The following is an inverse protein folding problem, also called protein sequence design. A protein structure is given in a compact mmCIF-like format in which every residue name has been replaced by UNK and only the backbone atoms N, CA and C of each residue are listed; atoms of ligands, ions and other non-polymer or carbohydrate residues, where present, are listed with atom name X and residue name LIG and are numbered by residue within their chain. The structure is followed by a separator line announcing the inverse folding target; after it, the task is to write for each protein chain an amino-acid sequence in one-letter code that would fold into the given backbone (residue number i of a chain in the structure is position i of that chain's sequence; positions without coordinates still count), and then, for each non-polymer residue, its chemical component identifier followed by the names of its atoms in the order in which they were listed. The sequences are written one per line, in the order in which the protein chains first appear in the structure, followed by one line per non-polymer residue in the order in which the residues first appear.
data_IF_084808723075
#
_entry.id   IF_084808723075
#
_cell.length_a   1.000
_cell.length_b   1.000
_cell.length_c   1.000
_cell.angle_alpha   90.00
_cell.angle_beta   90.00
_cell.angle_gamma   90.00
#
_symmetry.space_group_name_H-M   'P 1'
#
loop_
_entity.id
_entity.type
_entity.pdbx_description
1 polymer ?
#
# COMPACT_ATOMS: atom_id res chain seq x y z
N UNK A 1 -5.09 -24.60 -20.82
CA UNK A 1 -3.61 -24.34 -21.00
C UNK A 1 -3.35 -22.84 -20.57
N UNK A 2 -4.15 -22.24 -19.69
CA UNK A 2 -3.90 -20.56 -19.44
C UNK A 2 -3.87 -21.08 -17.95
N UNK A 3 -4.44 -22.18 -17.34
CA UNK A 3 -4.63 -21.72 -15.92
C UNK A 3 -3.09 -22.14 -15.57
N UNK A 4 -2.51 -22.93 -15.92
CA UNK A 4 -1.16 -23.48 -15.42
C UNK A 4 -0.02 -22.48 -15.13
N UNK A 5 -0.50 -21.27 -16.04
CA UNK A 5 0.69 -19.38 -15.64
C UNK A 5 -0.40 -19.00 -14.67
N UNK A 6 -1.46 -18.54 -14.65
CA UNK A 6 -2.57 -17.91 -13.59
C UNK A 6 -1.81 -18.25 -12.26
N UNK A 7 -2.31 -19.75 -11.98
CA UNK A 7 -2.04 -20.59 -10.83
C UNK A 7 -0.72 -20.24 -10.42
N UNK A 8 0.46 -20.14 -10.93
CA UNK A 8 1.95 -19.74 -10.44
C UNK A 8 2.12 -18.44 -10.24
N UNK A 9 0.84 -17.47 -10.60
CA UNK A 9 1.25 -15.77 -10.61
C UNK A 9 0.71 -15.59 -9.15
N UNK A 10 -0.51 -16.59 -8.19
CA UNK A 10 -1.27 -16.70 -7.08
C UNK A 10 -0.22 -16.80 -5.87
N UNK A 11 1.11 -17.60 -6.08
CA UNK A 11 2.03 -17.92 -5.27
C UNK A 11 2.20 -16.74 -4.67
N UNK A 12 2.40 -15.00 -5.27
CA UNK A 12 2.54 -14.57 -4.58
C UNK A 12 1.84 -13.22 -3.55
N UNK A 13 0.22 -14.34 -3.58
CA UNK A 13 -0.85 -13.29 -2.82
C UNK A 13 -0.50 -14.31 -1.37
N UNK A 14 -0.33 -15.86 -1.60
CA UNK A 14 -0.11 -16.87 -0.62
C UNK A 14 1.25 -16.28 0.50
N UNK A 15 2.63 -15.68 -0.08
CA UNK A 15 3.38 -15.70 0.30
C UNK A 15 3.40 -14.31 1.26
N UNK A 16 2.57 -13.03 0.74
CA UNK A 16 2.52 -11.96 1.43
C UNK A 16 1.29 -11.15 0.19
N UNK A 17 0.53 -10.58 1.12
CA UNK A 17 -0.51 -9.38 0.31
C UNK A 17 0.21 -8.48 -0.82
N UNK A 18 0.30 -8.54 -2.01
CA UNK A 18 0.90 -7.58 -3.17
C UNK A 18 -0.30 -6.43 -3.55
N UNK A 19 0.61 -5.40 -2.98
CA UNK A 19 -0.37 -4.31 -3.34
C UNK A 19 0.07 -3.76 -4.57
N UNK A 20 -1.03 -3.89 -5.74
CA UNK A 20 -1.11 -3.60 -7.07
C UNK A 20 -2.01 -2.06 -7.31
N UNK A 21 -1.73 -1.61 -8.49
CA UNK A 21 -1.93 -0.58 -8.74
C UNK A 21 -3.78 -0.32 -8.84
N UNK A 22 -4.68 0.70 -8.71
CA UNK A 22 -6.47 0.64 -9.04
C UNK A 22 -6.09 -0.31 -10.12
N UNK A 23 -5.74 -0.88 -11.13
CA UNK A 23 -5.94 -1.35 -12.39
C UNK A 23 -6.16 -3.15 -12.06
N UNK A 24 -5.35 -3.37 -10.62
CA UNK A 24 -5.57 -4.40 -10.71
C UNK A 24 -4.58 -5.97 -11.18
N UNK A 25 -3.38 -5.36 -11.90
CA UNK A 25 -2.81 -5.98 -12.92
C UNK A 25 -1.36 -5.44 -12.84
N UNK A 26 -0.73 -4.29 -12.70
CA UNK A 26 0.27 -3.56 -12.47
C UNK A 26 1.01 -3.09 -10.70
N UNK A 27 2.09 -3.60 -10.40
CA UNK A 27 3.18 -2.78 -9.51
C UNK A 27 3.70 -1.76 -9.53
N UNK A 28 4.22 -0.95 -8.62
CA UNK A 28 4.93 0.23 -9.05
C UNK A 28 6.20 -0.21 -8.34
N UNK A 29 7.60 0.08 -9.04
CA UNK A 29 8.52 -0.11 -7.87
C UNK A 29 8.68 0.13 -6.79
N UNK A 30 7.73 1.36 -5.77
CA UNK A 30 7.68 1.17 -4.53
C UNK A 30 6.65 0.20 -3.89
N UNK A 31 5.79 -0.30 -4.83
CA UNK A 31 4.90 -1.72 -4.37
C UNK A 31 5.89 -2.91 -4.54
N UNK A 32 6.91 -3.02 -5.40
CA UNK A 32 7.49 -4.14 -5.40
C UNK A 32 8.69 -4.17 -3.96
N UNK A 33 9.50 -2.39 -4.02
CA UNK A 33 10.38 -2.85 -2.87
C UNK A 33 9.75 -3.18 -1.72
N UNK A 34 8.69 -2.41 -1.58
CA UNK A 34 7.71 -2.97 0.09
C UNK A 34 7.50 -4.46 0.24
N UNK A 35 6.49 -5.11 -1.20
CA UNK A 35 6.66 -6.34 -1.26
C UNK A 35 7.67 -7.06 -0.92
N UNK A 36 8.88 -6.87 -1.68
CA UNK A 36 9.66 -7.66 -1.38
C UNK A 36 10.83 -7.39 -0.10
N UNK A 37 10.26 -6.54 0.94
CA UNK A 37 11.16 -5.31 1.98
C UNK A 37 12.47 -5.05 1.78
N UNK A 38 12.59 -4.65 0.49
CA UNK A 38 13.92 -4.01 0.32
C UNK A 38 13.84 -2.84 -0.12
N UNK A 39 15.63 -2.17 0.05
CA UNK A 39 15.37 -0.66 -0.45
C UNK A 39 15.04 -0.76 -2.05
N UNK A 40 14.05 0.68 -2.68
CA UNK A 40 13.83 0.91 -3.77
C UNK A 40 15.00 0.74 -4.86
N UNK A 41 16.52 0.85 -4.46
CA UNK A 41 17.24 0.88 -5.11
C UNK A 41 18.04 -0.34 -5.78
N UNK A 42 17.74 -1.27 -4.68
CA UNK A 42 17.93 -2.84 -5.00
C UNK A 42 17.21 -2.99 -6.10
N UNK A 43 16.19 -2.63 -6.36
CA UNK A 43 15.06 -3.05 -7.75
C UNK A 43 15.75 -2.18 -8.62
N UNK A 44 15.89 -1.52 -8.40
CA UNK A 44 16.34 -0.54 -9.56
C UNK A 44 17.17 -0.95 -10.22
N UNK A 45 18.50 -1.43 -9.55
CA UNK A 45 19.77 -2.12 -10.09
C UNK A 45 19.58 -3.56 -10.58
N UNK A 46 18.37 -4.22 -9.80
CA UNK A 46 17.88 -5.67 -10.36
C UNK A 46 17.36 -5.47 -12.14
N UNK A 47 16.53 -4.14 -12.07
CA UNK A 47 15.78 -3.84 -13.12
C UNK A 47 16.44 -3.49 -14.55
N UNK A 48 17.87 -2.66 -13.76
CA UNK A 48 18.76 -2.12 -14.66
C UNK A 48 19.65 -2.98 -15.09
N UNK A 49 20.51 -4.47 -14.62
CA UNK A 49 20.89 -5.72 -15.16
C UNK A 49 20.24 -6.69 -15.82
N UNK A 50 18.91 -6.59 -15.90
CA UNK A 50 17.90 -7.41 -16.32
C UNK A 50 16.45 -6.96 -17.03
N UNK A 51 17.25 -5.77 -17.70
CA UNK A 51 15.99 -5.09 -18.63
C UNK A 51 15.55 -5.75 -19.40
N UNK A 52 16.21 -6.35 -20.41
CA UNK A 52 15.79 -7.22 -21.84
C UNK A 52 14.53 -8.44 -21.44
N UNK A 53 15.22 -9.40 -19.94
CA UNK A 53 14.02 -10.25 -19.34
C UNK A 53 13.20 -9.46 -18.66
N UNK A 54 13.20 -8.67 -18.28
CA UNK A 54 12.14 -8.00 -17.28
C UNK A 54 10.90 -7.73 -18.61
N UNK A 55 11.63 -6.80 -19.38
CA UNK A 55 10.50 -6.02 -20.33
C UNK A 55 9.78 -6.88 -21.23
N UNK A 56 10.38 -8.40 -21.87
CA UNK A 56 10.08 -9.59 -22.14
C UNK A 56 8.56 -10.21 -21.15
N UNK A 57 9.10 -10.13 -20.04
CA UNK A 57 8.12 -10.65 -19.04
C UNK A 57 7.10 -9.63 -18.45
N UNK A 58 6.90 -8.92 -19.36
CA UNK A 58 5.86 -7.49 -18.90
C UNK A 58 6.25 -6.27 -18.34
N UNK A 59 7.67 -5.87 -18.03
CA UNK A 59 7.67 -4.75 -17.36
C UNK A 59 8.14 -3.36 -18.46
N UNK A 60 6.78 -2.55 -17.80
CA UNK A 60 6.78 -1.03 -19.06
C UNK A 60 6.97 0.04 -18.24
N UNK A 61 8.46 0.85 -19.07
CA UNK A 61 8.69 2.03 -18.56
C UNK A 61 7.68 2.69 -19.22
N UNK A 62 6.85 3.88 -18.47
CA UNK A 62 6.13 5.03 -18.64
C UNK A 62 6.71 6.30 -18.79
N UNK A 63 6.87 6.87 -19.73
CA UNK A 63 7.74 8.08 -19.78
C UNK A 63 6.47 9.44 -20.09
N UNK A 64 7.08 10.51 -20.18
CA UNK A 64 6.51 11.72 -21.55
C UNK A 64 4.91 11.56 -21.21
N UNK A 65 4.24 11.40 -22.35
CA UNK A 65 2.77 11.47 -22.58
C UNK A 65 2.29 10.55 -21.99
N UNK A 66 2.47 9.19 -21.82
CA UNK A 66 2.25 7.98 -21.78
C UNK A 66 1.93 7.77 -20.25
N UNK A 67 2.83 8.69 -19.54
CA UNK A 67 3.04 8.92 -18.19
C UNK A 67 1.51 9.79 -17.72
N UNK A 68 1.40 10.88 -18.50
CA UNK A 68 0.49 11.77 -17.72
C UNK A 68 -0.88 11.26 -18.17
N UNK A 69 -1.65 10.18 -19.45
CA UNK A 69 -2.42 9.30 -19.18
C UNK A 69 -2.77 8.16 -18.28
N UNK A 70 -1.25 7.62 -17.88
CA UNK A 70 -1.75 6.74 -16.92
C UNK A 70 -1.91 7.30 -15.84
N UNK A 71 -1.54 8.07 -15.20
CA UNK A 71 -1.78 8.92 -13.86
C UNK A 71 -2.87 9.20 -13.84
N UNK A 72 -3.58 10.09 -14.92
CA UNK A 72 -5.12 10.76 -14.93
C UNK A 72 -5.84 9.58 -15.08
N UNK A 73 -5.70 8.18 -15.79
CA UNK A 73 -7.08 7.62 -15.64
C UNK A 73 -6.37 6.49 -14.10
N UNK A 74 -5.41 6.11 -13.87
CA UNK A 74 -5.07 5.35 -12.27
C UNK A 74 -5.27 5.61 -11.71
N UNK A 75 -4.25 7.27 -11.78
CA UNK A 75 -4.49 7.64 -10.18
C UNK A 75 -5.25 8.79 -9.62
N UNK A 76 -6.39 9.35 -10.35
CA UNK A 76 -7.51 9.87 -10.14
C UNK A 76 -7.90 9.82 -8.89
N UNK A 77 -8.44 8.75 -8.39
CA UNK A 77 -8.72 8.56 -7.63
C UNK A 77 -8.14 8.57 -6.05
N UNK A 78 -6.80 8.84 -5.55
CA UNK A 78 -6.15 8.87 -4.93
C UNK A 78 -5.67 10.69 -4.78
N UNK A 79 -6.20 11.15 -4.10
CA UNK A 79 -5.62 12.60 -3.80
C UNK A 79 -4.94 13.11 -2.43
N UNK A 80 -3.50 12.32 -2.86
CA UNK A 80 -2.86 12.53 -1.11
C UNK A 80 -1.23 12.23 -1.73
N UNK A 81 -0.67 13.17 -2.81
CA UNK A 81 0.32 13.81 -2.70
C UNK A 81 0.69 14.44 -4.28
N UNK A 82 1.43 15.70 -3.63
CA UNK A 82 1.77 16.85 -4.41
C UNK A 82 2.80 16.12 -5.41
N UNK A 83 2.31 16.67 -7.01
CA UNK A 83 2.88 16.15 -8.14
C UNK A 83 4.77 16.84 -8.01
N UNK A 84 5.49 15.67 -7.39
CA UNK A 84 6.81 15.44 -7.95
C UNK A 84 7.09 15.33 -9.25
N UNK A 85 7.17 15.98 -10.51
CA UNK A 85 7.46 14.74 -11.92
C UNK A 85 8.29 14.45 -11.85
N UNK A 86 8.11 12.63 -11.44
CA UNK A 86 8.90 11.63 -11.45
C UNK A 86 8.80 11.48 -13.19
N UNK A 87 9.60 11.91 -13.64
CA UNK A 87 9.49 11.50 -15.47
C UNK A 87 9.41 10.75 -16.16
N UNK A 88 9.89 9.14 -15.37
CA UNK A 88 9.31 8.19 -15.72
C UNK A 88 8.95 7.12 -14.67
N UNK A 89 7.86 6.06 -14.85
CA UNK A 89 7.16 4.88 -14.08
C UNK A 89 7.49 3.80 -14.46
N UNK A 90 7.69 2.92 -13.93
CA UNK A 90 8.21 1.44 -13.88
C UNK A 90 7.05 0.60 -13.77
N UNK A 91 6.15 0.03 -14.75
CA UNK A 91 4.85 -0.73 -14.08
C UNK A 91 5.64 -2.31 -14.18
N UNK A 92 5.29 -3.20 -13.20
CA UNK A 92 5.58 -4.80 -12.97
C UNK A 92 4.01 -5.19 -12.65
N UNK A 93 4.01 -6.52 -13.81
CA UNK A 93 2.89 -7.37 -13.48
C UNK A 93 3.44 -8.43 -12.75
N UNK A 94 2.13 -9.18 -12.45
CA UNK A 94 2.53 -10.51 -11.54
C UNK A 94 4.12 -11.28 -12.14
N UNK A 95 3.48 -11.63 -13.32
CA UNK A 95 4.71 -12.64 -13.62
C UNK A 95 6.06 -11.85 -13.69
N UNK A 96 6.60 -10.41 -13.61
CA UNK A 96 7.85 -9.65 -13.66
C UNK A 96 8.21 -9.87 -11.96
N UNK A 97 7.14 -9.41 -11.66
CA UNK A 97 7.45 -9.66 -9.89
C UNK A 97 7.88 -10.93 -9.40
N UNK A 98 7.57 -12.10 -10.03
CA UNK A 98 8.09 -13.49 -10.01
C UNK A 98 9.55 -13.61 -10.75
N UNK A 99 9.82 -13.15 -11.60
CA UNK A 99 11.02 -13.30 -12.52
C UNK A 99 11.98 -12.61 -11.08
N UNK A 100 11.71 -11.16 -10.65
CA UNK A 100 12.17 -10.58 -9.34
C UNK A 100 12.91 -11.25 -8.41
N UNK A 101 11.43 -11.77 -8.11
CA UNK A 101 11.70 -13.17 -7.18
C UNK A 101 12.76 -13.85 -7.00
N UNK A 102 12.86 -14.46 -8.37
CA UNK A 102 14.14 -15.05 -9.24
C UNK A 102 15.39 -14.91 -8.50
N UNK A 103 15.69 -13.44 -8.92
CA UNK A 103 16.85 -12.44 -8.85
C UNK A 103 17.38 -11.57 -8.03
N UNK A 104 16.63 -11.95 -6.79
CA UNK A 104 16.54 -11.33 -5.56
C UNK A 104 17.64 -11.97 -4.41
N UNK A 105 18.82 -12.44 -4.17
CA UNK A 105 18.97 -12.83 -3.24
C UNK A 105 18.95 -12.88 -1.43
N UNK A 106 18.79 -11.41 -1.60
CA UNK A 106 19.25 -11.38 0.00
C UNK A 106 17.76 -10.52 0.47
N UNK A 107 16.37 -11.56 -0.22
CA UNK A 107 14.78 -10.93 0.47
C UNK A 107 14.26 -12.40 1.18
N UNK A 108 14.01 -12.82 2.53
CA UNK A 108 13.61 -13.23 2.96
C UNK A 108 12.36 -13.46 2.20
N UNK A 109 11.17 -12.80 1.38
CA UNK A 109 10.29 -12.99 1.12
C UNK A 109 10.18 -13.44 -0.45
N UNK A 110 11.98 -13.26 -1.16
CA UNK A 110 12.08 -13.67 -2.27
C UNK A 110 12.01 -15.31 -1.77
N UNK A 111 13.20 -15.63 -0.88
CA UNK A 111 13.08 -16.53 -0.59
C UNK A 111 12.32 -17.49 -0.29
N UNK A 112 11.32 -17.32 0.12
CA UNK A 112 10.01 -18.12 0.47
C UNK A 112 9.14 -17.58 -0.72
N UNK A 113 8.86 -17.17 -1.74
CA UNK A 113 8.26 -17.32 -3.17
C UNK A 113 9.18 -18.57 -3.49
N UNK A 114 10.56 -18.77 -3.63
CA UNK A 114 11.12 -19.85 -4.10
C UNK A 114 10.80 -21.23 -3.81
N UNK A 115 10.89 -21.37 -2.10
CA UNK A 115 10.47 -22.21 -1.62
C UNK A 115 9.05 -22.80 -1.71
N UNK A 116 8.09 -21.85 -1.55
CA UNK A 116 6.46 -22.20 -1.79
C UNK A 116 6.32 -22.54 -3.62
N UNK A 117 7.13 -22.04 -4.89
CA UNK A 117 7.22 -22.34 -6.10
C UNK A 117 7.65 -24.30 -6.06
N UNK A 118 8.49 -24.57 -5.29
CA UNK A 118 9.25 -25.83 -5.60
C UNK A 118 8.28 -26.42 -4.50
N UNK A 119 7.81 -26.64 -3.68
CA UNK A 119 7.10 -27.20 -2.85
C UNK A 119 5.77 -27.68 -3.19
N UNK A 120 5.31 -26.07 -4.48
CA UNK A 120 3.93 -26.91 -5.40
C UNK A 120 4.48 -28.09 -6.67
N UNK A 121 5.13 -27.63 -6.80
CA UNK A 121 5.98 -28.46 -8.20
C UNK A 121 6.45 -29.96 -7.79
N UNK A 122 7.00 -30.18 -6.92
CA UNK A 122 7.32 -31.52 -5.91
C UNK A 122 5.68 -31.66 -6.02
N UNK A 123 4.89 -31.36 -5.36
CA UNK A 123 3.52 -31.94 -4.72
C UNK A 123 2.69 -32.18 -6.31
N UNK A 124 2.85 -31.09 -7.40
CA UNK A 124 2.78 -31.81 -8.76
C UNK A 124 2.82 -32.92 -9.38
N UNK A 125 4.18 -32.96 -9.09
CA UNK A 125 5.01 -34.34 -10.25
C UNK A 125 4.68 -35.19 -9.48
N UNK A 126 4.44 -35.80 -8.12
CA UNK A 126 4.12 -36.50 -7.32
C UNK A 126 2.65 -37.40 -7.65
N UNK A 127 1.68 -36.40 -8.26
CA UNK A 127 0.18 -36.29 -8.62
C UNK A 127 0.22 -37.08 -9.88
N UNK A 128 1.26 -36.96 -10.86
CA UNK A 128 1.13 -37.46 -12.18
C UNK A 128 1.96 -38.69 -12.33
N UNK A 129 2.68 -39.50 -11.28
CA UNK A 129 3.25 -40.49 -11.35
C UNK A 129 1.97 -41.79 -11.25
N UNK A 130 1.44 -42.39 -11.93
CA UNK A 130 1.05 -43.69 -12.44
C UNK A 130 1.76 -44.33 -11.83
N UNK A 131 2.11 -45.55 -11.21
CA UNK A 131 2.79 -46.50 -10.84
C UNK A 131 3.65 -47.40 -12.08
N UNK A 132 4.69 -47.01 -12.21
CA UNK A 132 5.61 -48.12 -12.99
C UNK A 132 6.04 -48.98 -12.33
N UNK A 133 6.45 -50.04 -12.49
CA UNK A 133 6.82 -50.77 -11.59
C UNK A 133 8.52 -50.77 -11.59
N UNK A 134 8.57 -49.94 -10.57
CA UNK A 134 9.98 -49.43 -9.78
C UNK A 134 11.06 -50.83 -9.67
N UNK A 135 11.89 -50.70 -10.83
CA UNK A 135 13.23 -51.39 -10.54
C UNK A 135 13.88 -51.02 -9.61
N UNK A 136 13.82 -52.01 -8.82
CA UNK A 136 14.47 -51.91 -7.02
C UNK A 136 15.83 -50.90 -6.75
N UNK A 137 15.79 -49.43 -6.55
CA UNK A 137 16.68 -48.70 -5.97
C UNK A 137 16.77 -49.51 -4.35
N UNK A 138 18.21 -49.54 -4.01
CA UNK A 138 17.85 -50.29 -2.67
C UNK A 138 17.72 -49.19 -1.45
N UNK A 139 16.93 -49.51 -1.06
CA UNK A 139 16.43 -48.44 0.12
C UNK A 139 17.23 -47.82 0.95
N UNK A 140 16.88 -46.26 1.35
CA UNK A 140 17.93 -45.98 2.23
C UNK A 140 17.63 -46.69 3.75
N UNK A 141 18.90 -46.74 3.96
CA UNK A 141 19.06 -47.51 5.25
C UNK A 141 18.74 -46.35 6.74
N UNK A 142 18.03 -47.18 7.49
CA UNK A 142 17.30 -46.18 8.93
C UNK A 142 17.86 -45.34 9.50
N UNK A 143 19.04 -45.43 9.21
CA UNK A 143 20.54 -44.46 9.51
C UNK A 143 20.25 -43.36 8.98
N UNK A 144 19.55 -43.49 7.78
CA UNK A 144 19.71 -42.04 7.09
C UNK A 144 18.56 -40.87 7.42
N UNK A 145 17.46 -41.86 7.46
CA UNK A 145 16.35 -40.99 8.11
C UNK A 145 16.30 -40.64 9.47
N UNK A 146 16.81 -40.98 10.44
CA UNK A 146 17.43 -40.54 11.79
C UNK A 146 18.04 -39.38 11.51
N UNK A 147 19.35 -39.32 10.88
CA UNK A 147 20.49 -37.92 10.84
C UNK A 147 19.44 -37.61 9.70
N UNK A 148 18.61 -37.33 9.52
CA UNK A 148 17.34 -36.26 8.93
C UNK A 148 16.59 -35.75 9.32
N UNK A 149 15.79 -36.57 10.32
CA UNK A 149 14.94 -36.33 11.60
C UNK A 149 15.99 -35.38 12.66
N UNK A 150 17.13 -35.82 12.99
CA UNK A 150 17.80 -35.07 14.53
C UNK A 150 17.92 -33.90 13.46
N UNK A 151 18.75 -33.71 12.46
CA UNK A 151 18.94 -31.99 11.94
C UNK A 151 17.78 -31.37 12.01
N UNK A 152 16.41 -31.87 11.10
CA UNK A 152 14.90 -31.06 11.50
C UNK A 152 14.65 -30.48 12.83
N UNK A 153 14.81 -31.56 13.53
CA UNK A 153 14.44 -31.24 15.07
C UNK A 153 15.15 -30.00 15.92
N UNK A 154 16.54 -30.46 15.69
CA UNK A 154 17.60 -29.65 15.67
C UNK A 154 17.06 -27.91 15.02
N UNK A 155 16.71 -27.90 14.61
CA UNK A 155 16.68 -26.34 13.33
C UNK A 155 15.17 -26.05 13.86
N UNK A 156 14.20 -26.89 14.39
CA UNK A 156 12.96 -26.86 15.20
C UNK A 156 12.90 -26.20 16.50
N UNK A 157 14.41 -26.52 17.63
CA UNK A 157 14.40 -26.25 18.51
C UNK A 157 14.53 -25.09 18.72
N UNK A 158 15.18 -24.20 17.81
CA UNK A 158 15.85 -23.01 17.59
C UNK A 158 14.58 -21.82 17.52
N UNK A 159 13.36 -22.10 16.83
CA UNK A 159 12.50 -21.69 16.67
C UNK A 159 11.57 -21.22 17.98
N UNK A 160 11.84 -21.88 18.74
CA UNK A 160 10.77 -21.09 20.15
C UNK A 160 11.60 -20.30 20.75
N UNK A 161 12.68 -20.64 21.01
CA UNK A 161 13.02 -19.02 21.92
C UNK A 161 13.03 -17.89 21.21
N UNK A 162 13.29 -17.94 19.81
CA UNK A 162 12.95 -16.74 18.93
C UNK A 162 11.76 -16.27 19.19
N UNK A 163 10.59 -17.08 18.78
CA UNK A 163 9.22 -16.90 18.85
C UNK A 163 9.01 -15.91 20.38
N UNK A 164 9.72 -16.15 21.74
CA UNK A 164 9.23 -15.94 23.22
C UNK A 164 9.98 -14.71 23.10
N UNK A 165 10.84 -14.55 22.16
CA UNK A 165 11.43 -13.59 22.38
C UNK A 165 10.98 -12.07 21.89
N UNK A 166 9.85 -12.47 20.66
CA UNK A 166 9.15 -11.28 19.52
C UNK A 166 8.07 -10.79 20.54
N UNK A 167 7.12 -11.97 21.67
CA UNK A 167 6.46 -11.18 22.79
C UNK A 167 6.75 -9.52 23.64
N UNK A 168 7.78 -9.66 23.96
CA UNK A 168 8.61 -8.43 24.38
C UNK A 168 8.58 -7.20 23.62
N UNK A 169 8.84 -7.20 22.77
CA UNK A 169 9.04 -6.40 21.51
C UNK A 169 7.73 -5.86 20.67
N UNK A 170 6.46 -7.00 20.59
CA UNK A 170 5.50 -6.49 19.71
C UNK A 170 4.61 -5.52 21.39
N UNK A 171 5.06 -6.03 22.63
CA UNK A 171 4.08 -5.48 23.63
C UNK A 171 4.59 -4.05 24.01
N UNK A 172 6.12 -4.00 23.56
CA UNK A 172 6.74 -2.52 23.93
C UNK A 172 6.32 -1.53 22.58
N UNK A 173 6.05 -2.30 21.49
CA UNK A 173 5.12 -1.60 20.43
C UNK A 173 4.17 -1.27 20.25
N UNK A 174 3.15 -2.03 20.99
CA UNK A 174 1.70 -1.84 21.34
C UNK A 174 1.63 -0.73 22.26
N UNK A 175 2.43 -0.85 23.46
CA UNK A 175 2.43 0.64 24.61
C UNK A 175 2.97 1.52 23.92
N UNK A 176 3.33 1.73 22.93
CA UNK A 176 4.36 2.85 22.38
C UNK A 176 3.11 3.64 21.25
N UNK A 177 2.35 3.32 20.50
CA UNK A 177 1.16 2.83 20.06
C UNK A 177 0.02 3.46 20.60
N UNK A 178 -0.57 2.91 21.64
CA UNK A 178 -1.48 3.41 22.70
C UNK A 178 -1.06 5.03 23.11
N UNK A 179 0.59 4.85 23.59
CA UNK A 179 0.54 6.35 23.52
C UNK A 179 0.75 7.47 22.59
N UNK A 180 0.96 7.26 21.40
CA UNK A 180 0.22 7.88 20.05
C UNK A 180 -0.86 8.18 20.05
N UNK A 181 -1.58 7.18 19.97
CA UNK A 181 -3.18 6.99 20.09
C UNK A 181 -3.90 8.41 20.96
N UNK A 182 -3.78 8.36 22.16
CA UNK A 182 -3.98 8.63 23.07
C UNK A 182 -3.60 10.28 22.95
N UNK A 183 -2.15 10.37 22.04
CA UNK A 183 -1.15 11.63 22.26
C UNK A 183 -2.35 12.49 21.06
N UNK A 184 -2.70 11.69 19.71
CA UNK A 184 -2.98 12.20 18.56
C UNK A 184 -4.57 12.79 18.93
N UNK A 185 -5.57 11.59 19.63
CA UNK A 185 -6.76 12.00 19.84
C UNK A 185 -6.88 13.63 21.21
N UNK A 186 -5.66 13.88 21.91
CA UNK A 186 -5.83 14.95 22.50
C UNK A 186 -5.75 16.16 21.88
N UNK A 187 -4.64 16.19 20.59
CA UNK A 187 -4.11 17.03 19.39
C UNK A 187 -5.66 17.14 18.97
N UNK A 188 -6.38 15.99 18.25
CA UNK A 188 -7.55 16.63 17.65
C UNK A 188 -8.36 16.95 18.39
N UNK A 189 -8.58 17.00 19.26
CA UNK A 189 -9.77 17.97 20.60
C UNK A 189 -9.33 19.41 20.26
N UNK A 190 -8.04 19.53 20.88
CA UNK A 190 -7.77 20.96 20.73
C UNK A 190 -8.33 21.61 19.45
N UNK A 191 -7.24 20.99 18.36
CA UNK A 191 -7.72 21.43 16.77
C UNK A 191 -9.20 21.50 16.55
N UNK A 192 -10.41 20.52 17.15
CA UNK A 192 -11.57 20.78 17.16
C UNK A 192 -12.14 21.90 17.81
N UNK A 193 -11.87 22.32 19.18
CA UNK A 193 -12.47 23.40 19.73
C UNK A 193 -11.62 24.42 19.19
N UNK A 194 -10.43 24.66 18.52
CA UNK A 194 -9.77 25.78 17.52
C UNK A 194 -11.07 26.06 16.07
N UNK A 195 -11.68 24.68 15.77
CA UNK A 195 -12.47 25.34 14.45
C UNK A 195 -13.57 25.75 14.88
N UNK A 196 -13.84 25.69 15.88
CA UNK A 196 -15.47 26.34 16.46
C UNK A 196 -15.15 27.90 17.31
N UNK A 197 -13.81 27.87 17.76
CA UNK A 197 -13.36 29.52 17.87
C UNK A 197 -13.56 30.04 17.05
N UNK A 198 -12.99 29.97 15.92
CA UNK A 198 -12.59 30.25 14.54
C UNK A 198 -14.01 30.62 13.66
N UNK A 199 -14.57 29.30 13.94
CA UNK A 199 -16.07 29.92 12.83
C UNK A 199 -16.93 30.80 14.00
N UNK A 200 -17.10 30.67 15.30
CA UNK A 200 -18.06 32.03 15.95
C UNK A 200 -17.25 33.15 15.54
N UNK A 201 -15.51 33.33 15.87
CA UNK A 201 -15.25 34.98 15.40
C UNK A 201 -15.23 35.27 13.65
N UNK A 202 -15.26 33.96 12.67
CA UNK A 202 -16.20 34.73 11.60
C UNK A 202 -17.48 34.85 11.47
N UNK A 203 -18.31 34.38 12.30
CA UNK A 203 -19.56 35.23 12.42
C UNK A 203 -19.68 36.33 12.86
N UNK A 204 -18.89 36.40 13.65
CA UNK A 204 -18.84 37.87 15.30
C UNK A 204 -18.19 38.88 13.89
N UNK A 205 -17.19 38.86 13.21
CA UNK A 205 -16.38 39.71 12.32
C UNK A 205 -18.02 39.79 11.14
N UNK A 206 -18.44 38.87 10.32
CA UNK A 206 -19.79 39.11 9.90
C UNK A 206 -20.40 39.79 10.45
N UNK A 207 -21.37 39.61 11.74
CA UNK A 207 -21.92 40.92 12.06
C UNK A 207 -21.89 42.13 12.06
N UNK A 208 -20.39 42.20 12.62
CA UNK A 208 -19.38 43.87 13.21
C UNK A 208 -19.30 44.46 11.02
N UNK A 209 -19.71 43.28 10.22
CA UNK A 209 -19.36 44.40 9.08
C UNK A 209 -20.85 44.54 8.32
N UNK A 210 -21.89 43.87 8.85
CA UNK A 210 -23.11 44.13 8.44
C UNK A 210 -23.98 45.44 8.69
N UNK A 211 -23.51 45.57 9.78
CA UNK A 211 -24.09 47.48 10.40
C UNK A 211 -25.33 47.23 11.21
N UNK A 212 -25.64 48.19 11.66
CA UNK A 212 -26.91 48.22 12.55
C UNK A 212 -28.06 48.19 11.89
N UNK A 213 -29.01 47.35 12.46
CA UNK A 213 -30.17 47.20 11.17
C UNK A 213 -31.02 48.46 11.27
N UNK A 214 -31.67 49.09 9.94
CA UNK A 214 -31.70 50.53 9.67
C UNK A 214 -33.12 50.46 10.23
N UNK A 215 -33.38 50.84 11.26
CA UNK A 215 -34.31 51.73 12.15
C UNK A 215 -35.99 51.83 11.11
N UNK A 216 -37.14 51.67 11.58
CA UNK A 216 -38.62 51.17 10.43
C UNK A 216 -38.44 52.76 10.60
N UNK A 217 -39.04 53.34 9.05
CA UNK A 217 -38.73 54.96 8.81
C UNK A 217 -40.33 55.37 9.30
N UNK A 218 -40.49 56.33 10.04
CA UNK A 218 -42.13 56.40 10.76
C UNK A 218 -42.50 56.82 9.51
N UNK A 219 -44.25 56.44 9.22
CA UNK A 219 -44.55 56.72 8.24
C UNK A 219 -45.52 58.70 8.20
N UNK A 220 -44.69 58.74 7.24
CA UNK A 220 -45.29 60.07 6.37
C UNK A 220 -46.98 60.43 6.52
N UNK A 221 -47.92 60.72 7.14
CA UNK A 221 -48.84 61.34 7.36
C UNK A 221 -49.37 62.17 5.74
N UNK A 222 -49.79 61.89 4.93
CA UNK A 222 -50.60 63.16 4.28
C UNK A 222 -51.64 64.07 4.46
N UNK A 223 -51.00 64.96 4.54
CA UNK A 223 -52.06 66.40 4.93
C UNK A 223 -51.67 67.82 5.73
N UNK A 224 -51.34 68.81 5.08
CA UNK A 224 -51.39 69.85 5.37
C UNK A 224 -50.66 71.06 4.17
N UNK A 225 -51.36 71.50 3.34
CA UNK A 225 -51.47 72.51 2.50
C UNK A 225 -51.36 74.05 2.93
N UNK A 226 -50.16 74.25 2.36
CA UNK A 226 -49.56 75.92 3.55
C UNK A 226 -50.67 77.06 2.93
N UNK A 227 -51.32 78.04 3.57
CA UNK A 227 -52.05 79.43 3.52
C UNK A 227 -51.58 79.84 3.29
N UNK A 228 -51.86 80.34 2.11
CA UNK A 228 -51.14 82.05 1.85
C UNK A 228 -51.52 83.07 2.77
N UNK A 229 -50.22 83.74 2.87
CA UNK A 229 -50.48 85.16 3.35
C UNK A 229 -49.17 86.05 3.02
N UNK A 230 -49.30 87.07 1.90
CA UNK A 230 -49.37 88.25 2.32
C UNK A 230 -48.13 89.49 2.35
N UNK A 231 -48.54 90.36 1.78
CA UNK A 231 -46.81 91.47 1.88
C UNK A 231 -47.45 92.40 2.78
N UNK A 232 -46.21 92.93 2.87
CA UNK A 232 -46.02 93.78 3.78
C UNK A 232 -44.25 94.27 3.91
#
# INVERSE_FOLDING_TARGET
MRDSVADRTEVLDKVKALALLPDGVHATTEGVASYFVVHKEVVKKVTQRHRAELSTNGMWVLRGSDLREFKRDNMSLYEESYPQAKTNLTLYTRRTILNIAMLLRDSEVARAVRTYLLDVEESARERVEVPRPRQARPAPTVESLDHRLTRGESSLADIGPALRDLGPVIGRISGRLDRLDRRLDATNRVVCAMSERLSDLAEDVRELRSGPRPLPRPHRHPGSRPKRRDQG
#
